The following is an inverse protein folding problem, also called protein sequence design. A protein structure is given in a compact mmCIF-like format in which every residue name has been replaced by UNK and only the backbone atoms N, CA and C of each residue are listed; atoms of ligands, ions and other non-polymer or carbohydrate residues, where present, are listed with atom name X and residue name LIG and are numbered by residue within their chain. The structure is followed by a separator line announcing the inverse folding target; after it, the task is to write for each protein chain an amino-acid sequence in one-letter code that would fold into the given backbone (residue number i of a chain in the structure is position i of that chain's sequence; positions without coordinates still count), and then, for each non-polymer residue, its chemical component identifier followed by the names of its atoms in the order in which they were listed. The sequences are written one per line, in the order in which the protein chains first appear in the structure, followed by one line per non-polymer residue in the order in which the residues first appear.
data_IF_622603815236
#
_entry.id   IF_622603815236
#
_cell.length_a   1.000
_cell.length_b   1.000
_cell.length_c   1.000
_cell.angle_alpha   90.00
_cell.angle_beta   90.00
_cell.angle_gamma   90.00
#
_symmetry.space_group_name_H-M   'P 1'
#
loop_
_entity.id
_entity.type
_entity.pdbx_description
1 polymer ?
#
# COMPACT_ATOMS: atom_id res chain seq x y z
N UNK A 1 39.42 -13.42 -43.58
CA UNK A 1 38.86 -11.95 -42.92
C UNK A 1 37.89 -12.04 -42.02
N UNK A 2 37.57 -12.16 -41.16
CA UNK A 2 36.54 -12.76 -40.13
C UNK A 2 36.69 -11.30 -39.60
N UNK A 3 35.68 -10.19 -39.80
CA UNK A 3 35.26 -9.32 -38.98
C UNK A 3 34.77 -9.78 -37.29
N UNK A 4 35.73 -9.19 -36.24
CA UNK A 4 35.13 -9.85 -35.31
C UNK A 4 33.24 -8.82 -35.11
N UNK A 5 32.54 -9.37 -34.74
CA UNK A 5 31.39 -9.16 -34.34
C UNK A 5 31.58 -8.01 -33.06
N UNK A 6 31.54 -6.69 -33.01
CA UNK A 6 32.03 -6.01 -31.46
C UNK A 6 30.86 -6.34 -30.50
N UNK A 7 31.32 -6.67 -29.28
CA UNK A 7 30.30 -7.14 -28.59
C UNK A 7 29.45 -5.44 -28.19
N UNK A 8 28.30 -5.10 -28.73
CA UNK A 8 27.36 -4.14 -28.21
C UNK A 8 28.04 -4.15 -26.25
N UNK A 9 27.95 -2.45 -26.12
CA UNK A 9 27.73 -2.62 -24.96
C UNK A 9 26.74 -2.96 -24.13
N UNK A 10 26.51 -3.78 -23.04
CA UNK A 10 25.07 -4.11 -22.12
C UNK A 10 24.77 -2.76 -21.78
N UNK A 11 23.39 -2.24 -21.75
CA UNK A 11 23.03 -1.41 -21.38
C UNK A 11 22.81 -1.33 -19.77
N UNK A 12 23.72 0.07 -19.74
CA UNK A 12 24.52 0.30 -18.95
C UNK A 12 23.03 1.13 -17.66
N UNK A 13 22.11 0.83 -18.48
CA UNK A 13 20.49 1.17 -17.92
C UNK A 13 20.34 0.72 -16.29
N UNK A 14 20.18 -0.71 -15.99
CA UNK A 14 19.56 -0.79 -15.22
C UNK A 14 20.64 -0.87 -14.06
N UNK A 15 21.93 -0.66 -14.29
CA UNK A 15 23.28 -0.95 -12.60
C UNK A 15 22.71 -0.20 -11.91
N UNK A 16 23.11 -0.82 -10.27
CA UNK A 16 21.95 -0.26 -9.72
C UNK A 16 20.69 -0.38 -8.64
N UNK A 17 19.93 -1.62 -10.00
CA UNK A 17 18.60 -1.26 -9.66
C UNK A 17 18.22 -1.65 -8.36
N UNK A 18 19.00 -2.97 -8.06
CA UNK A 18 19.28 -3.50 -6.08
C UNK A 18 19.19 -2.66 -4.81
N UNK A 19 20.30 -1.22 -5.41
CA UNK A 19 20.00 -0.01 -4.49
C UNK A 19 19.19 0.63 -4.74
N UNK A 20 18.50 1.20 -5.79
CA UNK A 20 17.56 1.55 -5.89
C UNK A 20 15.99 0.58 -4.66
N UNK A 21 16.37 -0.40 -4.97
CA UNK A 21 15.04 -1.17 -4.54
C UNK A 21 15.56 -1.06 -2.56
N UNK A 22 16.65 -1.31 -2.01
CA UNK A 22 16.82 -0.91 -0.53
C UNK A 22 17.03 0.34 -0.39
N UNK A 23 16.90 1.49 -1.46
CA UNK A 23 16.86 3.07 -1.13
C UNK A 23 14.85 2.49 -1.02
N UNK A 24 14.35 2.24 -1.26
CA UNK A 24 12.57 1.78 -0.98
C UNK A 24 12.50 1.57 -0.47
N UNK A 25 13.02 0.09 0.08
CA UNK A 25 12.46 -0.07 1.49
C UNK A 25 12.98 0.50 2.57
N UNK A 26 14.04 1.28 2.56
CA UNK A 26 14.34 1.54 4.05
C UNK A 26 13.31 3.09 3.95
N UNK A 27 13.11 3.88 2.64
CA UNK A 27 12.33 5.06 2.62
C UNK A 27 10.73 4.84 3.19
N UNK A 28 10.27 3.59 2.52
CA UNK A 28 8.61 2.48 2.88
C UNK A 28 9.16 2.43 4.54
N UNK A 29 10.11 2.12 5.60
CA UNK A 29 10.35 1.55 6.83
C UNK A 29 10.06 2.90 7.29
N UNK A 30 10.93 4.40 6.87
CA UNK A 30 11.11 5.42 7.50
C UNK A 30 9.70 5.88 8.06
N UNK A 31 8.72 6.04 6.41
CA UNK A 31 7.34 6.13 6.87
C UNK A 31 6.07 5.62 7.52
N UNK A 32 6.30 4.46 7.97
CA UNK A 32 5.83 3.47 8.26
C UNK A 32 4.72 4.14 9.46
N UNK A 33 5.87 4.62 10.81
CA UNK A 33 5.39 4.79 12.18
C UNK A 33 4.46 5.82 11.94
N UNK A 34 4.41 6.60 11.23
CA UNK A 34 2.63 7.81 11.46
C UNK A 34 1.17 7.17 11.51
N UNK A 35 1.57 5.80 10.69
CA UNK A 35 -0.11 4.88 10.49
C UNK A 35 0.00 4.05 11.04
N UNK A 36 0.89 2.87 11.54
CA UNK A 36 0.85 1.96 12.50
C UNK A 36 1.11 1.75 13.94
N UNK A 37 1.85 3.19 14.49
CA UNK A 37 2.25 3.21 16.14
C UNK A 37 1.25 4.38 16.42
N UNK A 38 0.22 5.03 15.88
CA UNK A 38 -0.37 6.22 15.95
C UNK A 38 -1.58 5.32 17.47
N UNK A 39 -2.09 4.30 17.72
CA UNK A 39 -2.15 3.99 18.90
C UNK A 39 -1.64 4.17 20.38
N UNK A 40 -0.33 3.83 19.78
CA UNK A 40 0.67 4.11 21.19
C UNK A 40 0.35 5.89 21.45
N UNK A 41 0.07 6.65 20.87
CA UNK A 41 -0.08 8.18 20.95
C UNK A 41 -1.47 8.28 21.63
N UNK A 42 -2.79 7.77 21.42
CA UNK A 42 -4.15 8.47 21.45
C UNK A 42 -4.09 8.21 23.15
N UNK A 43 -3.92 7.63 24.09
CA UNK A 43 -3.72 7.50 25.30
C UNK A 43 -2.90 8.89 26.39
N UNK A 44 -1.85 8.63 25.10
CA UNK A 44 -0.94 10.09 26.30
C UNK A 44 -1.68 11.56 25.96
N UNK A 45 -2.11 11.08 24.08
CA UNK A 45 -2.61 13.02 23.19
C UNK A 45 -4.18 13.04 23.88
N UNK A 46 -4.78 11.89 24.64
CA UNK A 46 -6.42 12.36 25.27
C UNK A 46 -5.77 13.29 26.73
N UNK A 47 -4.74 12.88 26.99
CA UNK A 47 -4.68 13.37 28.66
C UNK A 47 -3.74 14.79 28.47
N UNK A 48 -2.98 14.60 27.68
CA UNK A 48 -2.20 16.13 27.46
C UNK A 48 -3.63 16.91 26.32
N UNK A 49 -4.11 16.83 25.54
CA UNK A 49 -5.34 17.87 24.70
C UNK A 49 -6.85 18.03 25.57
N UNK A 50 -6.92 17.02 26.54
CA UNK A 50 -8.23 16.80 27.47
C UNK A 50 -9.48 16.74 26.31
N UNK A 51 -9.21 15.39 25.40
CA UNK A 51 -10.19 15.63 24.62
C UNK A 51 -10.39 13.72 24.47
N UNK A 52 -11.62 13.87 24.17
CA UNK A 52 -12.13 12.09 23.53
C UNK A 52 -11.64 11.58 22.57
N UNK A 53 -11.76 10.27 22.14
CA UNK A 53 -11.01 9.44 21.33
C UNK A 53 -11.50 9.76 19.73
N UNK A 54 -12.96 10.01 19.85
CA UNK A 54 -13.31 10.16 18.19
C UNK A 54 -13.03 11.36 17.98
N UNK A 55 -12.35 12.37 18.87
CA UNK A 55 -11.80 13.43 18.19
C UNK A 55 -10.22 13.35 17.80
N UNK A 56 -9.53 12.76 18.24
CA UNK A 56 -8.30 12.13 17.58
C UNK A 56 -8.25 11.10 16.58
N UNK A 57 -9.21 10.30 16.19
CA UNK A 57 -9.66 9.44 15.50
C UNK A 57 -9.66 10.27 14.21
N UNK A 58 -10.30 11.53 14.11
CA UNK A 58 -10.44 12.14 13.07
C UNK A 58 -8.76 12.48 12.57
N UNK A 59 -7.83 13.01 13.02
CA UNK A 59 -6.48 13.33 13.21
C UNK A 59 -6.04 11.83 12.25
N UNK A 60 -6.22 10.87 12.81
CA UNK A 60 -5.83 9.29 11.69
C UNK A 60 -6.31 9.69 10.45
N UNK A 61 -7.88 9.67 10.74
CA UNK A 61 -8.45 9.71 9.21
C UNK A 61 -8.04 10.75 8.38
N UNK A 62 -7.76 11.47 8.71
CA UNK A 62 -7.11 12.86 7.78
C UNK A 62 -6.16 12.67 7.36
N UNK A 63 -5.07 11.68 7.89
CA UNK A 63 -3.69 11.63 7.42
C UNK A 63 -3.68 10.32 6.77
N UNK A 64 -4.97 9.00 6.84
CA UNK A 64 -4.93 8.23 5.41
C UNK A 64 -6.02 8.69 4.36
N UNK A 65 -7.08 9.74 4.64
CA UNK A 65 -7.87 9.85 3.08
C UNK A 65 -6.41 11.47 2.41
N UNK A 66 -5.91 11.91 2.97
CA UNK A 66 -5.09 12.64 2.32
C UNK A 66 -3.76 11.72 1.72
N UNK A 67 -3.03 11.21 2.43
CA UNK A 67 -2.83 10.01 1.86
C UNK A 67 -2.71 9.47 0.57
N UNK A 68 -3.76 9.06 0.60
CA UNK A 68 -4.70 8.45 -0.41
C UNK A 68 -5.25 9.05 -1.97
N UNK A 69 -6.36 10.58 -1.39
CA UNK A 69 -6.70 11.46 -2.39
C UNK A 69 -6.16 11.85 -3.18
N UNK A 70 -4.99 12.59 -2.44
CA UNK A 70 -3.41 13.50 -2.94
C UNK A 70 -2.68 12.66 -3.61
N UNK A 71 -2.74 11.29 -3.82
CA UNK A 71 -2.01 10.79 -4.61
C UNK A 71 -1.71 11.07 -6.14
N UNK A 72 -2.67 11.08 -6.60
CA UNK A 72 -3.02 11.29 -8.40
C UNK A 72 -1.58 12.55 -8.59
N UNK A 73 -1.76 13.80 -7.62
CA UNK A 73 -0.86 15.26 -7.79
C UNK A 73 0.39 14.98 -7.32
N UNK A 74 0.69 14.10 -6.44
CA UNK A 74 1.75 13.89 -5.71
C UNK A 74 2.15 13.12 -6.80
N UNK A 75 1.86 11.96 -7.39
CA UNK A 75 2.58 10.72 -8.74
C UNK A 75 2.64 11.65 -9.93
N UNK A 76 1.65 13.04 -10.67
CA UNK A 76 1.96 14.06 -11.33
C UNK A 76 3.39 14.78 -11.25
N UNK A 77 3.54 15.20 -9.64
CA UNK A 77 4.63 16.34 -9.44
C UNK A 77 5.56 14.97 -9.10
N UNK A 78 6.01 13.92 -8.86
CA UNK A 78 7.12 13.19 -8.83
C UNK A 78 7.34 12.78 -10.70
N UNK A 79 6.58 12.35 -11.21
CA UNK A 79 7.00 12.47 -12.77
C UNK A 79 7.37 13.40 -13.46
N UNK A 80 7.13 15.23 -13.23
CA UNK A 80 7.48 16.19 -13.79
C UNK A 80 8.90 16.77 -13.26
N UNK A 81 8.91 16.31 -11.77
CA UNK A 81 10.16 17.15 -10.85
C UNK A 81 11.19 16.34 -10.13
N UNK A 82 11.03 14.66 -10.70
CA UNK A 82 11.90 13.66 -10.41
C UNK A 82 11.85 13.34 -8.78
N UNK A 83 12.02 12.02 -8.52
CA UNK A 83 11.45 11.64 -7.37
C UNK A 83 12.55 11.87 -6.37
N UNK A 84 13.63 12.59 -6.32
CA UNK A 84 14.60 13.15 -5.47
C UNK A 84 13.89 13.73 -4.58
N UNK A 85 14.17 14.91 -5.08
CA UNK A 85 13.06 15.87 -4.65
C UNK A 85 12.05 16.15 -4.14
N UNK A 86 11.25 15.53 -4.75
CA UNK A 86 9.55 15.18 -3.66
C UNK A 86 9.62 14.38 -2.70
N UNK A 87 10.45 13.27 -2.79
CA UNK A 87 10.54 12.01 -1.88
C UNK A 87 11.67 12.52 -0.83
N UNK A 88 12.16 13.31 -1.15
CA UNK A 88 12.83 14.51 -0.16
C UNK A 88 11.85 15.22 0.77
N UNK A 89 11.27 16.04 0.20
CA UNK A 89 10.38 16.90 0.55
C UNK A 89 8.97 16.13 1.26
N UNK A 90 8.55 14.66 0.66
CA UNK A 90 7.82 13.73 1.79
C UNK A 90 8.49 13.46 2.75
N UNK A 91 9.87 13.64 2.84
CA UNK A 91 10.17 12.24 4.13
C UNK A 91 10.48 13.70 4.95
N UNK A 92 10.98 14.91 5.03
CA UNK A 92 10.87 16.09 5.56
C UNK A 92 9.68 16.42 6.11
N UNK A 93 8.64 16.82 5.21
CA UNK A 93 6.98 16.59 5.59
C UNK A 93 6.67 15.82 6.71
N UNK A 94 6.95 14.32 6.55
CA UNK A 94 6.51 13.32 7.38
C UNK A 94 7.17 13.49 8.83
N UNK A 95 8.63 13.69 8.81
CA UNK A 95 8.93 13.90 10.04
C UNK A 95 8.66 15.37 10.86
N UNK A 96 8.66 16.60 10.20
CA UNK A 96 7.92 17.94 10.60
C UNK A 96 6.52 17.40 10.63
N UNK A 97 5.80 16.52 10.65
CA UNK A 97 4.53 16.35 11.47
C UNK A 97 4.20 15.82 12.46
N UNK A 98 5.33 15.37 13.07
CA UNK A 98 5.59 14.62 14.30
C UNK A 98 6.18 15.61 15.39
N UNK A 99 7.21 16.19 14.72
CA UNK A 99 8.14 16.84 15.36
C UNK A 99 6.81 18.65 16.02
N UNK A 100 6.11 19.13 14.89
CA UNK A 100 4.94 19.72 15.16
C UNK A 100 3.89 19.75 16.16
N UNK A 101 3.79 18.57 15.70
CA UNK A 101 2.89 17.56 16.92
C UNK A 101 2.80 17.26 18.12
N UNK A 102 3.97 16.94 18.61
CA UNK A 102 4.39 17.18 19.89
C UNK A 102 4.32 18.69 20.42
N UNK A 103 4.17 19.73 19.72
CA UNK A 103 3.90 21.41 20.14
C UNK A 103 2.32 22.07 20.19
N UNK A 104 1.49 20.87 19.59
CA UNK A 104 0.02 20.98 19.52
C UNK A 104 0.01 20.94 20.82
N UNK A 105 -1.27 22.40 20.70
CA UNK A 105 -2.17 22.66 22.38
C UNK A 105 -3.25 22.32 22.15
N UNK A 106 -3.93 22.08 20.99
CA UNK A 106 -5.04 21.95 20.20
C UNK A 106 -5.85 20.51 19.66
N UNK A 107 -6.71 20.17 19.11
CA UNK A 107 -6.81 18.75 18.72
C UNK A 107 -6.95 19.02 17.11
N UNK A 108 -6.67 20.80 16.43
CA UNK A 108 -7.18 21.33 15.73
C UNK A 108 -5.53 21.47 14.68
N UNK A 109 -4.41 21.72 15.74
CA UNK A 109 -3.63 22.02 15.74
C UNK A 109 -2.70 20.48 15.17
N UNK A 110 -3.27 19.58 16.27
CA UNK A 110 -2.95 18.43 15.89
C UNK A 110 -3.38 17.48 14.15
N UNK A 111 -4.82 17.81 13.74
CA UNK A 111 -5.47 17.49 12.76
C UNK A 111 -4.05 18.31 11.58
N UNK A 112 -4.01 19.74 11.66
CA UNK A 112 -3.12 20.28 10.99
C UNK A 112 -1.40 19.97 10.82
N UNK A 113 -1.07 19.68 12.06
CA UNK A 113 0.36 18.85 11.91
C UNK A 113 0.38 17.28 11.58
N UNK A 114 -0.09 16.49 12.57
CA UNK A 114 -0.19 15.18 12.52
C UNK A 114 -0.73 14.62 11.37
N UNK A 115 -2.43 15.09 11.04
CA UNK A 115 -2.57 14.84 10.10
C UNK A 115 -2.77 15.15 8.45
N UNK A 116 -2.19 16.55 8.52
CA UNK A 116 -2.36 17.08 7.03
C UNK A 116 -1.45 16.86 6.54
N UNK A 117 -0.23 17.79 7.41
CA UNK A 117 1.34 17.45 6.83
C UNK A 117 1.70 15.81 6.85
N UNK A 118 1.62 14.87 7.71
CA UNK A 118 1.85 13.48 7.68
C UNK A 118 0.93 13.02 6.70
N UNK A 119 -0.16 12.99 6.46
CA UNK A 119 -0.35 12.40 4.97
C UNK A 119 -0.42 12.72 3.88
N UNK A 120 0.23 14.31 3.71
CA UNK A 120 0.57 14.67 2.75
C UNK A 120 2.17 13.95 2.48
N UNK A 121 2.86 14.05 3.44
CA UNK A 121 4.67 13.63 3.56
C UNK A 121 3.80 12.02 3.21
N UNK A 122 3.52 11.29 3.83
CA UNK A 122 3.73 9.79 3.69
C UNK A 122 3.06 9.28 2.22
N UNK A 123 1.62 9.75 1.75
CA UNK A 123 1.65 9.86 0.58
C UNK A 123 2.47 10.14 -0.95
N UNK A 124 3.51 11.08 -0.70
CA UNK A 124 4.43 11.58 -1.43
C UNK A 124 5.66 10.13 -1.77
N UNK A 125 5.86 9.83 -0.27
CA UNK A 125 6.69 8.79 -0.62
C UNK A 125 6.32 7.74 -0.65
N UNK A 126 4.67 7.19 -0.01
CA UNK A 126 4.42 5.52 -0.68
C UNK A 126 4.08 5.61 -2.00
N UNK A 127 3.27 6.52 -2.75
CA UNK A 127 3.30 6.91 -4.47
C UNK A 127 4.39 6.32 -5.25
N UNK A 128 5.41 7.25 -4.44
CA UNK A 128 6.46 7.80 -5.46
C UNK A 128 7.11 6.24 -5.60
N UNK A 129 7.60 5.73 -4.41
CA UNK A 129 8.56 4.53 -4.32
C UNK A 129 8.18 3.37 -5.18
N UNK A 130 6.22 3.69 -4.97
CA UNK A 130 5.72 1.86 -5.68
C UNK A 130 5.56 2.56 -6.90
N UNK A 131 5.67 3.88 -7.81
CA UNK A 131 5.61 3.84 -9.20
C UNK A 131 7.22 4.20 -9.31
N UNK A 132 8.18 4.07 -8.90
CA UNK A 132 9.78 4.28 -9.36
C UNK A 132 9.87 2.68 -9.21
N UNK A 133 9.69 1.81 -8.42
CA UNK A 133 9.93 0.19 -8.38
C UNK A 133 9.56 -0.60 -9.70
N UNK A 134 8.15 0.03 -10.10
CA UNK A 134 7.67 -1.05 -11.10
C UNK A 134 8.31 -0.25 -12.70
N UNK A 135 9.05 0.89 -12.17
CA UNK A 135 9.75 1.33 -13.40
C UNK A 135 11.39 0.63 -13.31
N UNK A 136 12.03 0.68 -12.86
CA UNK A 136 13.32 0.04 -12.65
C UNK A 136 13.27 -1.88 -12.32
N UNK A 137 11.86 -2.54 -12.38
CA UNK A 137 11.90 -4.00 -12.51
C UNK A 137 10.32 -4.00 -13.63
N UNK A 138 10.89 -3.82 -14.70
CA UNK A 138 9.81 -4.77 -15.22
C UNK A 138 9.86 -5.78 -15.90
N UNK A 139 10.73 -6.87 -15.13
CA UNK A 139 10.75 -7.94 -15.14
C UNK A 139 10.24 -8.78 -14.24
N UNK A 140 10.05 -8.05 -12.85
CA UNK A 140 9.93 -8.60 -12.00
C UNK A 140 9.03 -7.70 -10.90
N UNK A 141 7.86 -6.71 -11.69
CA UNK A 141 7.04 -5.48 -10.54
C UNK A 141 6.25 -6.02 -9.42
N UNK A 142 5.88 -7.05 -10.07
CA UNK A 142 5.09 -8.08 -8.33
C UNK A 142 5.88 -7.89 -7.24
N UNK A 143 6.88 -8.67 -7.23
CA UNK A 143 8.18 -8.96 -6.44
C UNK A 143 8.17 -7.33 -5.60
N UNK A 144 8.85 -6.99 -6.78
CA UNK A 144 9.37 -5.22 -6.23
C UNK A 144 8.54 -4.72 -5.49
N UNK A 145 7.66 -4.28 -5.81
CA UNK A 145 6.22 -3.53 -5.02
C UNK A 145 5.61 -4.53 -4.06
N UNK A 146 5.90 -5.30 -3.67
CA UNK A 146 5.36 -6.55 -2.80
C UNK A 146 6.90 -6.08 -1.75
N UNK A 147 8.14 -6.12 -2.02
CA UNK A 147 9.12 -5.94 -0.94
C UNK A 147 8.76 -4.17 -0.64
N UNK A 148 8.62 -3.34 -1.56
CA UNK A 148 8.97 -2.08 -0.79
C UNK A 148 7.82 -1.88 0.00
N UNK A 149 6.35 -2.49 -0.35
CA UNK A 149 5.49 -2.40 0.33
C UNK A 149 5.64 -3.14 1.83
N UNK A 150 6.12 -4.17 1.89
CA UNK A 150 6.48 -5.07 3.22
C UNK A 150 7.59 -4.24 3.87
N UNK A 151 8.48 -3.28 3.52
CA UNK A 151 9.13 -2.65 4.28
C UNK A 151 8.25 -1.43 4.83
N UNK A 152 7.32 -0.95 4.47
CA UNK A 152 5.88 -0.28 4.77
C UNK A 152 5.66 -1.00 6.29
N UNK A 153 5.46 -2.20 6.24
CA UNK A 153 4.46 -3.05 7.12
C UNK A 153 5.94 -3.49 8.24
N UNK A 154 6.89 -3.54 8.24
CA UNK A 154 7.59 -3.88 8.90
C UNK A 154 8.58 -2.61 9.64
N UNK A 155 8.59 -1.72 9.05
CA UNK A 155 9.40 -0.58 9.57
C UNK A 155 8.42 -0.56 11.30
N UNK A 156 6.83 -0.56 11.13
CA UNK A 156 6.66 -0.31 12.39
C UNK A 156 7.05 -1.00 13.38
N UNK A 157 7.38 -2.43 13.13
CA UNK A 157 7.51 -3.73 13.73
C UNK A 157 9.23 -3.01 14.61
N UNK A 158 9.96 -2.18 14.05
CA UNK A 158 10.96 -1.53 14.65
C UNK A 158 10.84 -0.77 15.70
N UNK A 159 10.07 0.22 14.99
CA UNK A 159 9.68 1.62 16.04
C UNK A 159 9.25 1.24 16.75
N UNK A 160 8.24 0.32 16.98
CA UNK A 160 6.76 0.14 17.84
C UNK A 160 7.40 0.36 19.56
N UNK A 161 8.46 -0.99 19.66
CA UNK A 161 8.98 -1.29 21.32
C UNK A 161 9.70 0.31 21.80
N UNK A 162 11.01 0.99 20.84
CA UNK A 162 11.74 2.07 20.54
C UNK A 162 10.55 3.05 21.54
N UNK A 163 9.81 3.08 20.60
CA UNK A 163 8.86 4.53 20.77
C UNK A 163 7.80 4.37 22.26
N UNK A 164 7.47 2.80 22.21
CA UNK A 164 6.60 2.82 23.32
C UNK A 164 7.62 2.79 24.63
N UNK A 165 9.23 2.84 25.07
CA UNK A 165 9.87 2.43 25.73
C UNK A 165 10.28 4.21 25.94
N UNK A 166 10.56 5.16 25.22
CA UNK A 166 10.82 6.15 25.17
C UNK A 166 9.20 7.09 25.69
N UNK A 167 8.20 6.71 25.10
CA UNK A 167 6.92 7.39 25.58
C UNK A 167 6.56 7.31 27.56
N UNK A 168 7.10 6.47 27.97
CA UNK A 168 7.36 5.76 29.34
C UNK A 168 8.07 6.30 30.13
N UNK A 169 9.50 6.75 29.21
CA UNK A 169 10.62 7.02 30.42
C UNK A 169 10.57 9.10 29.75
N UNK A 170 10.56 9.63 28.79
CA UNK A 170 10.47 10.58 28.41
C UNK A 170 9.13 11.46 27.76
N UNK A 171 8.50 10.45 27.66
CA UNK A 171 7.03 11.37 27.78
C UNK A 171 6.74 11.57 26.04
N UNK A 172 5.68 12.33 25.91
CA UNK A 172 4.68 12.03 24.68
C UNK A 172 6.11 13.41 23.34
N UNK A 173 5.96 14.61 24.26
CA UNK A 173 6.63 15.62 23.56
C UNK A 173 8.16 14.88 23.28
N UNK A 174 9.18 14.93 23.85
CA UNK A 174 10.11 13.99 23.31
C UNK A 174 10.73 13.22 22.64
N UNK A 175 9.56 11.68 22.48
CA UNK A 175 9.28 10.92 21.89
C UNK A 175 9.02 11.25 20.03
N UNK A 176 7.66 12.22 20.08
CA UNK A 176 7.26 12.69 18.49
C UNK A 176 8.48 13.58 18.08
N UNK A 177 9.24 14.36 18.82
CA UNK A 177 10.69 15.08 18.49
C UNK A 177 11.77 14.25 18.09
N UNK A 178 12.07 13.46 18.82
CA UNK A 178 13.15 12.68 18.43
C UNK A 178 12.69 11.77 16.56
N UNK A 179 12.05 10.93 17.17
CA UNK A 179 11.52 10.52 16.26
C UNK A 179 10.85 11.13 14.85
N UNK A 180 10.64 12.19 14.65
CA UNK A 180 10.56 13.07 13.66
C UNK A 180 11.49 13.50 13.16
N UNK A 181 12.73 13.59 13.85
CA UNK A 181 13.91 13.68 13.15
C UNK A 181 14.19 12.79 12.76
N UNK A 182 14.56 11.41 13.38
CA UNK A 182 14.40 10.19 12.49
C UNK A 182 13.96 9.65 11.14
N UNK A 183 12.43 10.08 11.18
CA UNK A 183 11.89 9.84 10.29
C UNK A 183 12.27 10.76 9.10
N UNK A 184 12.60 12.43 9.57
CA UNK A 184 12.99 13.17 8.01
C UNK A 184 14.76 12.65 7.51
N UNK A 185 15.28 12.64 8.57
CA UNK A 185 16.84 11.57 8.50
C UNK A 185 17.03 10.78 7.54
N UNK A 186 16.21 9.39 8.08
CA UNK A 186 16.73 8.59 7.62
C UNK A 186 15.85 8.46 5.30
N UNK A 187 14.36 9.16 5.83
CA UNK A 187 13.55 9.49 4.96
C UNK A 187 14.88 10.36 3.59
N UNK A 188 15.22 11.04 4.23
CA UNK A 188 16.14 12.52 3.21
C UNK A 188 16.64 11.46 2.83
N UNK A 189 17.64 10.93 3.20
CA UNK A 189 19.23 10.08 3.34
C UNK A 189 18.85 9.14 2.33
N UNK A 190 17.78 8.06 2.59
CA UNK A 190 17.21 7.26 1.19
C UNK A 190 17.29 8.32 0.30
N UNK A 191 16.15 9.49 -0.08
CA UNK A 191 15.07 10.42 -1.29
C UNK A 191 16.77 11.14 -1.63
N UNK A 192 18.27 11.06 -1.24
CA UNK A 192 19.19 11.73 -1.95
C UNK A 192 19.50 10.74 -3.11
N UNK A 193 19.57 9.53 -2.73
CA UNK A 193 20.12 8.20 -3.51
C UNK A 193 18.93 7.99 -4.95
N UNK A 194 17.83 8.18 -4.43
CA UNK A 194 16.73 8.00 -5.75
C UNK A 194 17.06 8.16 -6.89
N UNK A 195 16.72 7.77 -8.61
CA UNK A 195 16.86 8.12 -9.30
C UNK A 195 15.89 7.64 -10.56
N UNK A 196 15.50 8.65 -11.50
CA UNK A 196 14.97 7.43 -12.63
C UNK A 196 15.13 6.82 -13.47
N UNK A 197 14.86 6.03 -14.11
CA UNK A 197 15.69 5.07 -14.91
C UNK A 197 15.17 5.50 -16.49
N UNK A 198 16.28 5.55 -17.35
CA UNK A 198 15.74 6.21 -18.45
C UNK A 198 15.37 5.42 -19.39
N UNK A 199 14.05 6.02 -20.49
CA UNK A 199 12.89 5.38 -21.38
C UNK A 199 13.30 4.40 -21.96
N UNK A 200 14.67 4.70 -22.38
CA UNK A 200 15.58 3.54 -22.98
C UNK A 200 15.89 2.35 -22.38
N UNK A 201 16.45 2.44 -21.26
CA UNK A 201 16.16 1.34 -20.27
C UNK A 201 15.59 0.26 -19.94
N UNK A 202 14.60 1.00 -19.78
CA UNK A 202 13.08 0.41 -19.72
C UNK A 202 12.55 -0.20 -20.66
N UNK A 203 12.42 0.14 -22.07
CA UNK A 203 12.52 -0.23 -22.96
C UNK A 203 13.13 -1.08 -23.06
N UNK A 204 14.68 -1.41 -23.29
CA UNK A 204 15.74 -2.10 -23.50
C UNK A 204 15.81 -3.65 -22.30
N UNK A 205 14.74 -2.86 -20.90
CA UNK A 205 14.96 -4.44 -20.26
C UNK A 205 13.27 -5.15 -19.76
N UNK A 206 12.47 -4.17 -20.59
CA UNK A 206 11.44 -5.40 -21.20
C UNK A 206 11.51 -6.48 -22.18
N UNK A 207 11.81 -7.55 -21.46
CA UNK A 207 12.19 -8.76 -22.63
C UNK A 207 11.08 -8.49 -23.65
N UNK A 208 11.54 -9.00 -24.94
CA UNK A 208 10.63 -9.49 -26.43
C UNK A 208 10.09 -10.93 -25.44
N UNK A 209 10.43 -11.55 -24.76
CA UNK A 209 10.24 -12.81 -24.43
C UNK A 209 9.64 -12.50 -23.24
N UNK A 210 8.51 -12.10 -22.52
CA UNK A 210 8.00 -11.51 -21.67
C UNK A 210 7.57 -13.19 -21.42
N UNK A 211 7.78 -13.57 -20.18
CA UNK A 211 7.45 -14.88 -19.64
C UNK A 211 5.64 -14.95 -20.22
N UNK A 212 4.86 -15.76 -21.00
CA UNK A 212 3.61 -15.83 -21.40
C UNK A 212 2.45 -16.09 -20.89
N UNK A 213 2.74 -15.70 -19.26
CA UNK A 213 2.10 -15.59 -18.12
C UNK A 213 1.67 -14.35 -17.83
N UNK A 214 2.50 -13.45 -17.97
CA UNK A 214 1.84 -11.75 -17.71
C UNK A 214 2.14 -11.01 -19.20
N UNK A 215 0.96 -11.19 -19.91
CA UNK A 215 1.25 -10.27 -21.12
C UNK A 215 1.07 -8.84 -20.25
N UNK A 216 2.21 -7.72 -21.18
CA UNK A 216 2.39 -6.55 -20.78
C UNK A 216 2.18 -5.23 -21.91
N UNK A 217 1.40 -4.28 -21.71
CA UNK A 217 1.23 -3.44 -22.62
C UNK A 217 2.09 -2.94 -23.42
N UNK A 218 2.54 -2.94 -24.73
CA UNK A 218 3.32 -1.83 -25.50
C UNK A 218 3.16 -0.62 -25.38
N UNK A 219 1.91 0.11 -25.55
CA UNK A 219 1.70 1.43 -25.04
C UNK A 219 1.42 2.24 -23.98
N UNK A 220 1.94 3.42 -23.86
CA UNK A 220 1.94 3.90 -22.68
C UNK A 220 0.72 5.22 -22.38
N UNK A 221 -0.42 4.84 -21.50
CA UNK A 221 -1.54 5.44 -21.96
C UNK A 221 -0.95 6.76 -20.83
N UNK A 222 -1.62 8.21 -20.87
CA UNK A 222 -2.13 9.03 -19.65
C UNK A 222 -3.08 8.82 -18.96
N UNK A 223 -2.97 9.32 -18.06
CA UNK A 223 -4.24 9.16 -16.86
C UNK A 223 -5.28 8.99 -17.46
N UNK A 224 -5.69 10.58 -18.29
CA UNK A 224 -6.84 10.89 -19.03
C UNK A 224 -7.11 9.79 -19.91
N UNK A 225 -6.71 9.34 -20.72
CA UNK A 225 -6.69 7.90 -21.39
C UNK A 225 -7.61 6.68 -20.57
N UNK A 226 -6.44 6.55 -19.10
CA UNK A 226 -6.51 4.96 -18.51
C UNK A 226 -8.16 5.59 -18.08
N UNK A 227 -8.20 6.67 -17.24
CA UNK A 227 -9.51 6.92 -16.24
C UNK A 227 -11.02 6.87 -17.50
N UNK A 228 -10.44 6.60 -18.75
CA UNK A 228 -12.08 6.44 -19.64
C UNK A 228 -12.02 5.27 -19.92
N UNK A 229 -10.94 4.35 -19.17
CA UNK A 229 -11.39 2.65 -19.72
C UNK A 229 -11.76 1.83 -18.80
N UNK A 230 -13.03 0.79 -19.25
CA UNK A 230 -13.45 -0.18 -18.12
C UNK A 230 -12.58 -0.54 -17.26
N UNK A 231 -11.44 -1.44 -17.61
CA UNK A 231 -10.46 -1.84 -16.84
C UNK A 231 -9.83 -1.67 -16.01
N UNK A 232 -9.66 -0.03 -16.16
CA UNK A 232 -9.21 1.01 -14.77
C UNK A 232 -10.19 0.72 -13.43
N UNK A 233 -11.36 1.02 -14.12
CA UNK A 233 -12.79 0.99 -13.02
C UNK A 233 -12.63 -0.52 -12.65
N UNK A 234 -13.19 -1.58 -13.47
CA UNK A 234 -12.92 -2.39 -12.76
C UNK A 234 -11.76 -3.13 -12.06
N UNK A 235 -10.53 -2.46 -11.89
CA UNK A 235 -9.71 -2.23 -11.25
C UNK A 235 -9.76 -1.47 -9.78
N UNK A 236 -10.25 -0.46 -10.23
CA UNK A 236 -10.43 0.25 -9.46
C UNK A 236 -11.57 -0.47 -7.88
N UNK A 237 -12.86 -0.80 -8.38
CA UNK A 237 -13.67 -1.44 -8.00
C UNK A 237 -13.38 -2.63 -7.03
N UNK A 238 -12.51 -3.22 -7.60
CA UNK A 238 -11.77 -5.00 -7.28
C UNK A 238 -11.21 -4.19 -5.97
N UNK A 239 -10.11 -3.07 -6.21
CA UNK A 239 -8.98 -2.51 -4.78
C UNK A 239 -9.80 -1.68 -3.82
N UNK A 240 -11.21 -1.44 -4.19
CA UNK A 240 -12.26 -0.71 -3.17
C UNK A 240 -12.46 -1.96 -2.28
N UNK A 241 -12.98 -3.08 -3.07
CA UNK A 241 -13.70 -4.32 -2.67
C UNK A 241 -12.85 -4.94 -1.32
N UNK A 242 -11.32 -5.23 -1.67
CA UNK A 242 -10.29 -5.59 -1.27
C UNK A 242 -9.52 -4.92 0.16
N UNK A 243 -9.46 -3.85 -0.25
CA UNK A 243 -9.30 -2.84 0.76
C UNK A 243 -10.39 -2.35 2.02
N UNK A 244 -11.64 -2.88 1.78
CA UNK A 244 -12.40 -2.70 2.87
C UNK A 244 -12.17 -3.88 3.95
N UNK A 245 -12.22 -4.56 3.13
CA UNK A 245 -12.00 -5.96 3.77
C UNK A 245 -10.49 -5.92 5.13
N UNK A 246 -9.72 -5.77 4.58
CA UNK A 246 -8.49 -5.86 5.55
C UNK A 246 -8.91 -4.64 6.04
N UNK A 247 -9.06 -3.65 6.21
CA UNK A 247 -9.38 -2.48 6.81
C UNK A 247 -9.98 -1.95 7.86
N UNK A 248 -11.45 -2.81 7.31
CA UNK A 248 -12.16 -3.41 8.60
C UNK A 248 -11.79 -4.14 9.32
N UNK A 249 -11.38 -5.36 9.40
CA UNK A 249 -10.40 -5.52 10.53
C UNK A 249 -9.15 -5.10 11.12
N UNK A 250 -8.45 -4.42 10.62
CA UNK A 250 -7.77 -3.71 11.27
C UNK A 250 -7.70 -2.32 12.54
N UNK A 251 -9.13 -1.63 11.96
CA UNK A 251 -9.36 -0.96 12.29
C UNK A 251 -11.53 -1.28 13.65
N UNK A 252 -11.62 -2.96 13.23
CA UNK A 252 -12.34 -2.51 14.17
C UNK A 252 -12.44 -3.99 15.31
N UNK A 253 -11.19 -4.95 15.07
CA UNK A 253 -10.77 -5.90 15.62
C UNK A 253 -10.94 -6.01 17.00
N UNK A 254 -10.45 -4.88 17.67
CA UNK A 254 -11.00 -4.81 19.11
C UNK A 254 -12.28 -4.80 19.71
N UNK A 255 -13.18 -4.40 18.56
CA UNK A 255 -14.08 -4.30 18.81
C UNK A 255 -15.09 -5.65 18.72
N UNK A 256 -14.77 -6.21 17.61
CA UNK A 256 -15.24 -7.98 17.43
C UNK A 256 -14.58 -8.57 18.06
N UNK A 257 -13.33 -8.50 18.52
CA UNK A 257 -12.81 -9.15 19.30
C UNK A 257 -13.47 -9.31 20.96
N UNK A 258 -13.89 -8.28 21.17
CA UNK A 258 -14.78 -7.92 22.39
C UNK A 258 -16.31 -8.87 22.77
N UNK A 259 -17.03 -8.75 21.30
CA UNK A 259 -17.82 -9.03 20.99
C UNK A 259 -18.35 -10.87 21.31
N UNK A 260 -16.79 -11.43 20.68
CA UNK A 260 -17.19 -12.71 20.13
C UNK A 260 -16.28 -13.26 21.93
N UNK A 261 -15.79 -12.29 22.97
CA UNK A 261 -15.13 -12.91 23.85
C UNK A 261 -13.87 -13.67 23.97
N UNK A 262 -12.89 -12.95 23.09
CA UNK A 262 -11.86 -13.81 22.94
C UNK A 262 -10.73 -12.40 23.43
N UNK A 263 -11.21 -11.40 23.74
CA UNK A 263 -10.31 -10.45 23.71
C UNK A 263 -9.48 -10.48 25.01
N UNK A 264 -9.91 -10.94 25.88
CA UNK A 264 -9.32 -11.50 27.23
C UNK A 264 -8.76 -13.06 27.54
N UNK A 265 -9.15 -13.74 26.49
CA UNK A 265 -8.67 -15.06 26.62
C UNK A 265 -6.59 -14.91 26.25
N UNK A 266 -6.52 -16.40 26.59
CA UNK A 266 -4.71 -16.34 26.57
C UNK A 266 -4.72 -17.45 25.60
N UNK A 267 -3.77 -17.26 25.03
CA UNK A 267 -3.19 -18.40 24.06
C UNK A 267 -1.34 -18.03 24.01
N UNK A 268 -0.60 -19.64 24.09
CA UNK A 268 0.16 -19.44 24.67
C UNK A 268 1.06 -18.51 25.66
N UNK A 269 0.00 -18.39 26.31
CA UNK A 269 0.98 -17.24 27.28
C UNK A 269 0.77 -16.41 27.54
N UNK A 270 0.20 -15.29 26.09
CA UNK A 270 0.15 -14.23 25.76
C UNK A 270 -1.63 -13.71 25.60
N UNK A 271 -1.83 -12.75 25.61
CA UNK A 271 -3.05 -12.10 25.42
C UNK A 271 -3.66 -12.61 23.94
N UNK A 272 -4.81 -12.99 23.77
CA UNK A 272 -4.97 -13.16 21.97
C UNK A 272 -5.39 -12.08 21.18
N UNK A 273 -5.97 -11.16 21.71
CA UNK A 273 -6.19 -9.75 20.95
C UNK A 273 -4.20 -9.25 20.16
N UNK A 274 -3.83 -8.93 21.27
CA UNK A 274 -2.18 -8.83 20.77
C UNK A 274 -1.39 -9.56 20.05
N UNK A 275 -1.85 -10.78 20.29
CA UNK A 275 -0.96 -11.74 19.67
C UNK A 275 -1.42 -11.75 18.04
N UNK A 276 -3.10 -11.99 17.37
CA UNK A 276 -3.42 -11.87 16.63
C UNK A 276 -2.96 -10.86 15.99
N UNK A 277 -3.37 -9.62 16.53
CA UNK A 277 -2.49 -8.17 16.00
C UNK A 277 -0.83 -8.33 15.12
N UNK A 278 -0.55 -8.63 16.13
CA UNK A 278 1.35 -9.18 16.07
C UNK A 278 1.37 -10.14 14.71
N UNK A 279 0.27 -11.39 14.65
CA UNK A 279 0.43 -11.87 14.08
C UNK A 279 0.09 -11.66 12.50
N UNK A 280 -0.70 -11.01 12.46
CA UNK A 280 -1.35 -10.25 11.07
C UNK A 280 -0.34 -9.40 10.42
N UNK A 281 0.12 -8.51 11.30
CA UNK A 281 1.09 -7.57 10.91
C UNK A 281 2.64 -8.45 9.94
N UNK A 282 2.77 -9.27 10.63
CA UNK A 282 4.30 -10.36 10.26
C UNK A 282 3.47 -10.90 8.81
N UNK A 283 2.40 -11.80 8.86
CA UNK A 283 2.07 -12.11 7.60
C UNK A 283 1.41 -11.25 6.45
N UNK A 284 0.66 -10.14 7.02
CA UNK A 284 0.55 -9.00 6.19
C UNK A 284 2.42 -8.45 5.46
N UNK A 285 3.12 -8.23 5.71
CA UNK A 285 4.09 -7.97 5.77
C UNK A 285 4.95 -9.01 4.52
N UNK A 286 4.92 -10.56 4.61
CA UNK A 286 5.10 -11.54 4.42
C UNK A 286 4.41 -11.70 3.06
N UNK A 287 3.26 -11.76 2.86
CA UNK A 287 2.46 -11.76 1.72
C UNK A 287 2.56 -11.42 0.29
N UNK A 288 2.79 -10.05 0.70
CA UNK A 288 3.37 -9.20 -0.21
C UNK A 288 4.49 -9.35 -1.29
N UNK A 289 5.83 -9.78 -1.05
CA UNK A 289 6.54 -9.99 -1.54
C UNK A 289 6.60 -11.80 -2.12
N UNK A 290 5.75 -12.05 -1.51
CA UNK A 290 5.13 -13.53 -1.48
C UNK A 290 4.08 -14.12 -2.71
N UNK A 291 3.08 -12.92 -2.94
CA UNK A 291 2.54 -13.09 -3.66
C UNK A 291 2.52 -12.26 -4.84
N UNK A 292 3.46 -11.15 -4.64
CA UNK A 292 4.03 -10.73 -6.02
C UNK A 292 5.05 -11.27 -7.00
N UNK A 293 5.95 -12.43 -6.09
CA UNK A 293 6.67 -13.05 -7.30
C UNK A 293 6.32 -14.43 -7.63
N UNK A 294 4.70 -14.87 -6.96
CA UNK A 294 3.79 -16.01 -7.53
C UNK A 294 3.25 -15.26 -8.65
N UNK A 295 3.06 -14.05 -8.79
CA UNK A 295 2.11 -13.38 -9.74
C UNK A 295 2.94 -13.10 -10.99
N UNK A 296 4.57 -12.85 -10.68
CA UNK A 296 5.55 -13.11 -11.54
C UNK A 296 5.64 -13.91 -12.77
N UNK A 297 4.95 -15.13 -12.10
CA UNK A 297 5.16 -16.64 -12.93
C UNK A 297 4.08 -17.30 -13.42
N UNK A 298 3.12 -16.66 -12.58
CA UNK A 298 1.50 -17.53 -12.74
C UNK A 298 0.94 -16.37 -13.44
N UNK A 299 0.71 -15.54 -13.36
CA UNK A 299 -0.01 -14.23 -14.05
C UNK A 299 -0.63 -13.93 -12.96
N UNK A 300 -0.84 -12.23 -12.92
CA UNK A 300 -1.99 -11.44 -12.02
C UNK A 300 -3.13 -11.56 -11.91
N UNK A 301 -3.93 -12.52 -12.89
CA UNK A 301 -5.19 -12.80 -12.41
C UNK A 301 -5.63 -13.55 -11.89
N UNK A 302 -4.80 -14.34 -12.27
CA UNK A 302 -5.13 -16.26 -11.21
C UNK A 302 -4.30 -16.01 -10.06
N UNK A 303 -3.36 -15.04 -9.75
CA UNK A 303 -2.87 -15.12 -8.61
C UNK A 303 -3.69 -13.98 -7.67
N UNK A 304 -4.58 -13.35 -7.91
CA UNK A 304 -5.68 -12.24 -7.80
C UNK A 304 -6.85 -13.35 -7.16
N UNK A 305 -6.87 -14.39 -7.83
CA UNK A 305 -8.33 -15.09 -7.60
C UNK A 305 -8.03 -16.02 -6.84
N UNK A 306 -7.15 -16.32 -6.51
CA UNK A 306 -6.81 -17.55 -5.55
C UNK A 306 -6.60 -16.65 -4.51
N UNK A 307 -5.46 -15.61 -4.12
CA UNK A 307 -5.39 -14.62 -3.23
C UNK A 307 -6.99 -14.21 -2.42
N UNK A 308 -7.79 -13.88 -3.25
CA UNK A 308 -8.97 -13.04 -2.81
C UNK A 308 -10.06 -14.09 -2.13
N UNK A 309 -10.07 -15.09 -2.94
CA UNK A 309 -10.88 -16.17 -2.69
C UNK A 309 -10.03 -17.00 -1.49
N UNK A 310 -9.09 -17.28 -1.55
CA UNK A 310 -8.44 -18.16 0.05
C UNK A 310 -9.10 -16.71 1.51
N UNK A 311 -8.53 -15.28 1.30
CA UNK A 311 -9.11 -14.84 2.18
C UNK A 311 -10.82 -14.50 2.32
N UNK A 312 -11.37 -14.09 1.43
CA UNK A 312 -12.87 -14.64 1.68
C UNK A 312 -13.49 -15.86 2.24
N UNK A 313 -12.94 -17.08 2.00
CA UNK A 313 -12.53 -18.78 2.67
C UNK A 313 -12.54 -18.42 3.89
N UNK A 314 -11.28 -17.89 4.33
CA UNK A 314 -10.60 -17.42 5.25
C UNK A 314 -11.40 -16.41 6.21
N UNK A 315 -12.15 -16.01 5.84
CA UNK A 315 -13.28 -14.25 6.57
C UNK A 315 -14.22 -16.20 7.44
N UNK A 316 -14.78 -16.37 6.03
CA UNK A 316 -15.57 -17.55 6.77
C UNK A 316 -15.36 -18.14 8.00
N UNK A 317 -14.40 -18.99 7.64
CA UNK A 317 -13.77 -19.62 8.27
C UNK A 317 -13.38 -19.48 9.91
N UNK A 318 -13.00 -18.43 9.90
CA UNK A 318 -12.71 -17.59 10.82
C UNK A 318 -13.80 -17.43 12.18
N UNK A 319 -15.61 -16.31 10.91
CA UNK A 319 -16.65 -16.01 11.70
C UNK A 319 -16.90 -17.56 12.27
N UNK A 320 -16.79 -19.04 11.75
CA UNK A 320 -17.10 -20.06 12.12
C UNK A 320 -16.83 -20.37 13.22
N UNK A 321 -15.67 -19.75 13.46
CA UNK A 321 -14.44 -20.65 14.33
C UNK A 321 -13.55 -19.32 15.71
N UNK A 322 -14.89 -18.12 15.55
CA UNK A 322 -15.02 -16.54 16.10
C UNK A 322 -14.72 -17.12 17.75
N UNK A 323 -14.84 -17.65 18.49
CA UNK A 323 -15.14 -17.96 19.77
C UNK A 323 -14.21 -18.88 20.68
N UNK A 324 -13.17 -19.61 19.74
CA UNK A 324 -12.00 -20.18 20.19
C UNK A 324 -10.63 -19.15 20.04
N UNK A 325 -10.40 -18.91 21.24
CA UNK A 325 -9.61 -18.11 21.08
C UNK A 325 -7.91 -18.27 19.63
N UNK A 326 -7.48 -20.35 20.07
CA UNK A 326 -6.94 -20.39 19.04
C UNK A 326 -6.72 -20.13 18.08
N UNK A 327 -8.07 -20.05 17.21
CA UNK A 327 -8.73 -20.45 15.84
C UNK A 327 -9.02 -18.81 15.54
N UNK A 328 -9.31 -18.21 16.52
CA UNK A 328 -9.26 -16.40 16.38
C UNK A 328 -8.05 -16.07 15.86
N UNK A 329 -6.69 -16.51 16.56
CA UNK A 329 -5.53 -15.59 16.30
C UNK A 329 -4.84 -16.55 14.95
N UNK A 330 -5.10 -17.73 14.92
CA UNK A 330 -4.25 -18.05 13.57
C UNK A 330 -5.19 -18.11 12.08
N UNK A 331 -6.84 -17.69 12.44
CA UNK A 331 -7.39 -17.07 11.52
C UNK A 331 -7.22 -15.80 11.11
N UNK A 332 -7.33 -14.94 11.96
CA UNK A 332 -6.89 -13.58 11.66
C UNK A 332 -5.78 -13.23 10.88
N UNK A 333 -4.32 -14.05 11.12
CA UNK A 333 -3.16 -14.34 10.10
C UNK A 333 -3.47 -14.91 8.72
N UNK A 334 -4.11 -15.62 8.66
CA UNK A 334 -4.47 -16.34 7.27
C UNK A 334 -5.05 -15.44 6.79
N UNK A 335 -6.39 -14.73 7.25
CA UNK A 335 -6.91 -13.39 6.38
C UNK A 335 -5.89 -12.42 5.70
N UNK A 336 -5.13 -12.35 6.82
CA UNK A 336 -3.85 -11.25 6.86
C UNK A 336 -2.97 -11.95 5.66
N UNK A 337 -2.89 -12.38 5.58
CA UNK A 337 -1.77 -13.60 4.62
C UNK A 337 -2.66 -13.69 3.06
N UNK A 338 -4.11 -13.23 3.20
CA UNK A 338 -5.04 -13.02 1.46
C UNK A 338 -4.70 -11.98 1.47
N UNK A 339 -4.42 -10.43 2.00
CA UNK A 339 -5.09 -9.79 2.15
C UNK A 339 -3.78 -8.63 1.62
N UNK A 340 -2.75 -8.92 2.35
CA UNK A 340 -1.60 -8.11 1.67
C UNK A 340 -1.14 -7.16 0.59
N UNK A 341 -1.06 -8.60 -0.49
CA UNK A 341 -0.60 -8.64 -2.01
C UNK A 341 -1.34 -7.44 -2.40
N UNK A 342 -2.59 -7.16 -2.39
CA UNK A 342 -3.26 -5.88 -2.96
C UNK A 342 -1.98 -5.07 -2.98
N UNK A 343 -1.19 -4.73 -2.48
CA UNK A 343 -0.08 -3.43 -2.20
C UNK A 343 0.94 -4.05 -3.64
N UNK A 344 1.04 -5.49 -3.79
CA UNK A 344 1.62 -5.96 -4.99
C UNK A 344 1.40 -5.98 -6.29
N UNK A 345 0.06 -7.00 -6.29
CA UNK A 345 -0.83 -6.75 -7.48
C UNK A 345 -1.47 -5.95 -8.19
N UNK A 346 -2.11 -4.99 -7.12
CA UNK A 346 -2.72 -4.38 -8.35
C UNK A 346 -1.84 -2.73 -8.79
N UNK A 347 -0.95 -2.49 -8.59
CA UNK A 347 0.21 -2.08 -8.61
C UNK A 347 0.79 -1.93 -10.02
N UNK A 348 1.47 -3.61 -10.24
CA UNK A 348 2.01 -4.07 -10.57
C UNK A 348 0.96 -4.41 -11.92
N UNK A 349 -0.41 -4.88 -11.92
CA UNK A 349 -1.31 -4.93 -13.02
C UNK A 349 -1.64 -4.02 -13.62
N UNK A 350 -2.06 -2.57 -12.85
CA UNK A 350 -2.31 -1.61 -13.76
C UNK A 350 -0.73 -1.02 -14.67
N UNK A 351 0.66 -1.45 -14.00
CA UNK A 351 1.40 -0.81 -14.99
C UNK A 351 1.33 -1.69 -16.36
N UNK A 352 1.07 -3.20 -15.88
CA UNK A 352 1.05 -4.23 -17.00
C UNK A 352 0.39 -3.88 -17.83
N UNK A 353 -1.33 -3.23 -17.61
CA UNK A 353 -1.55 -2.90 -18.26
C UNK A 353 -1.70 -1.44 -18.92
N UNK A 354 -1.41 -0.77 -18.31
CA UNK A 354 -1.33 0.70 -19.13
C UNK A 354 0.08 1.44 -19.10
N UNK A 355 0.99 0.66 -18.78
CA UNK A 355 2.45 1.11 -19.50
C UNK A 355 3.24 1.58 -18.32
N UNK A 356 4.85 1.72 -18.22
CA UNK A 356 5.51 1.99 -16.88
C UNK A 356 5.48 3.76 -17.35
N UNK A 357 5.36 4.26 -18.40
CA UNK A 357 5.70 5.73 -18.36
C UNK A 357 5.15 7.08 -17.81
N UNK A 358 3.61 6.71 -17.36
CA UNK A 358 3.21 7.19 -16.44
C UNK A 358 2.89 6.60 -15.14
N UNK A 359 3.54 5.84 -14.56
CA UNK A 359 2.86 4.51 -13.49
C UNK A 359 2.80 5.22 -12.47
N UNK A 360 3.58 5.92 -11.70
CA UNK A 360 3.42 6.69 -10.77
C UNK A 360 2.30 7.37 -10.45
N UNK A 361 1.58 8.58 -11.80
CA UNK A 361 0.42 9.08 -11.65
C UNK A 361 -0.67 7.85 -11.43
N UNK A 362 -0.66 7.13 -12.48
CA UNK A 362 -1.35 6.34 -13.14
C UNK A 362 -2.19 5.05 -11.61
N UNK A 363 -0.97 5.17 -10.89
CA UNK A 363 -0.91 4.42 -9.61
C UNK A 363 -1.62 5.07 -8.48
N UNK A 364 -1.15 6.24 -8.44
CA UNK A 364 -1.92 7.58 -7.39
C UNK A 364 -3.77 7.55 -7.58
N UNK A 365 -3.82 7.47 -9.03
CA UNK A 365 -5.59 7.87 -9.31
C UNK A 365 -6.25 6.02 -8.84
N UNK A 366 -5.73 5.04 -8.56
CA UNK A 366 -5.96 3.54 -8.18
C UNK A 366 -5.72 3.13 -6.58
N UNK A 367 -4.77 4.03 -6.56
CA UNK A 367 -4.58 3.82 -4.65
C UNK A 367 -5.65 4.76 -4.01
N UNK A 368 -6.73 5.97 -4.69
CA UNK A 368 -7.71 6.50 -3.98
C UNK A 368 -8.83 5.48 -3.57
N UNK A 369 -8.98 4.14 -4.49
CA UNK A 369 -9.97 3.17 -4.23
C UNK A 369 -9.91 2.97 -2.68
N UNK A 370 -8.11 2.54 -2.16
CA UNK A 370 -7.89 1.94 -0.37
C UNK A 370 -8.56 3.33 0.14
N UNK A 371 -8.35 4.71 0.26
CA UNK A 371 -9.43 5.56 0.87
C UNK A 371 -10.86 5.90 0.98
N UNK A 372 -11.33 5.00 -0.19
CA UNK A 372 -12.75 4.45 -0.35
C UNK A 372 -13.29 3.42 0.80
N UNK A 373 -12.28 2.55 0.21
CA UNK A 373 -12.32 1.12 0.80
C UNK A 373 -11.97 1.27 2.91
N UNK A 374 -11.18 2.17 2.91
CA UNK A 374 -11.26 2.44 4.74
C UNK A 374 -12.46 3.62 4.95
N UNK A 375 -13.04 4.06 4.08
CA UNK A 375 -14.34 4.51 5.10
C UNK A 375 -15.27 3.58 5.02
N UNK A 376 -15.65 2.39 3.89
CA UNK A 376 -16.70 1.63 3.90
C UNK A 376 -15.94 0.54 5.20
N UNK A 377 -14.48 0.05 5.30
CA UNK A 377 -14.10 -0.85 6.52
C UNK A 377 -14.54 -0.09 7.68
N UNK A 378 -14.01 1.13 7.94
CA UNK A 378 -14.62 1.54 9.56
C UNK A 378 -15.57 1.96 9.46
N UNK A 379 -15.81 3.45 9.59
CA UNK A 379 -17.01 3.88 9.61
C UNK A 379 -18.49 3.25 9.47
N UNK A 380 -18.41 2.85 7.92
CA UNK A 380 -19.67 2.00 7.50
C UNK A 380 -20.13 0.79 7.85
N UNK A 381 -18.78 -0.06 8.15
CA UNK A 381 -18.41 -1.14 8.58
C UNK A 381 -19.20 -0.81 10.76
N UNK A 382 -18.44 -0.27 10.78
CA UNK A 382 -18.92 0.45 12.25
C UNK A 382 -20.60 0.53 12.39
N UNK A 383 -21.49 1.25 11.82
CA UNK A 383 -22.72 1.61 11.10
C UNK A 383 -23.39 0.28 11.00
N UNK A 384 -23.02 -0.64 10.41
CA UNK A 384 -23.85 -1.73 10.15
C UNK A 384 -23.99 -2.66 11.57
N UNK A 385 -22.71 -2.81 11.57
CA UNK A 385 -22.64 -3.19 13.12
C UNK A 385 -23.62 -2.82 14.43
N UNK A 386 -23.52 -1.27 14.45
CA UNK A 386 -24.55 -0.76 15.26
C UNK A 386 -26.39 -1.36 14.70
N UNK A 387 -26.89 -1.35 13.53
CA UNK A 387 -28.00 -1.49 13.03
C UNK A 387 -28.23 -2.74 13.50
N UNK A 388 -27.67 -3.70 12.97
CA UNK A 388 -28.03 -4.84 13.43
C UNK A 388 -27.47 -5.52 14.66
N UNK A 389 -26.84 -4.59 15.53
CA UNK A 389 -26.55 -5.18 16.81
C UNK A 389 -25.09 -6.32 16.88
N UNK A 390 -24.71 -6.45 15.50
CA UNK A 390 -23.83 -7.87 15.28
C UNK A 390 -22.71 -7.50 14.30
N UNK A 391 -21.88 -8.01 14.36
CA UNK A 391 -20.64 -8.19 12.93
C UNK A 391 -20.62 -9.49 12.31
N UNK A 392 -21.65 -10.35 12.19
CA UNK A 392 -22.17 -11.09 11.29
C UNK A 392 -22.58 -10.63 9.73
N UNK A 393 -23.08 -9.15 9.62
CA UNK A 393 -23.60 -8.95 8.52
C UNK A 393 -22.56 -8.59 7.61
N UNK A 394 -21.65 -8.28 8.75
CA UNK A 394 -20.20 -6.79 8.35
C UNK A 394 -19.16 -8.55 7.61
N UNK A 395 -19.16 -9.06 8.47
CA UNK A 395 -17.93 -10.29 7.95
C UNK A 395 -18.69 -11.14 6.52
N UNK A 396 -19.64 -11.16 6.64
CA UNK A 396 -20.39 -11.56 5.29
C UNK A 396 -20.30 -10.99 4.26
N UNK A 397 -20.25 -9.61 4.61
CA UNK A 397 -20.18 -8.55 3.38
C UNK A 397 -18.81 -8.55 3.13
N UNK A 398 -18.13 -8.87 3.93
CA UNK A 398 -16.57 -8.79 3.29
C UNK A 398 -16.19 -9.69 3.00
N UNK A 399 -16.66 -11.07 3.35
CA UNK A 399 -16.18 -12.34 2.60
C UNK A 399 -16.86 -12.88 1.03
N UNK A 400 -18.33 -11.91 1.03
CA UNK A 400 -18.85 -11.81 -0.35
C UNK A 400 -18.03 -11.14 -1.28
N UNK A 401 -17.56 -10.15 -0.81
CA UNK A 401 -16.73 -8.62 -1.77
C UNK A 401 -15.33 -9.37 -1.88
N UNK A 402 -14.68 -10.30 -1.28
CA UNK A 402 -13.37 -10.73 -0.88
C UNK A 402 -13.43 -12.15 -2.31
N UNK A 403 -14.55 -12.90 -2.44
CA UNK A 403 -14.70 -13.91 -3.28
C UNK A 403 -15.04 -13.37 -4.82
N UNK A 404 -16.09 -12.36 -4.68
CA UNK A 404 -16.54 -11.72 -6.13
C UNK A 404 -15.46 -10.93 -6.48
N UNK A 405 -14.48 -10.48 -5.76
CA UNK A 405 -13.07 -9.67 -6.33
C UNK A 405 -12.89 -11.22 -6.79
N UNK A 406 -12.30 -12.32 -6.41
CA UNK A 406 -11.28 -12.97 -6.72
C UNK A 406 -12.23 -13.65 -8.38
N UNK A 407 -13.34 -14.06 -8.09
CA UNK A 407 -14.25 -14.17 -9.19
C UNK A 407 -13.85 -13.54 -10.67
N UNK A 408 -14.29 -12.18 -10.03
CA UNK A 408 -13.50 -11.22 -11.10
C UNK A 408 -12.82 -11.27 -11.70
N UNK A 409 -11.78 -11.29 -11.22
CA UNK A 409 -10.13 -11.52 -11.54
C UNK A 409 -9.94 -12.27 -12.70
N UNK A 410 -10.84 -13.70 -12.52
CA UNK A 410 -10.68 -14.84 -13.79
C UNK A 410 -11.86 -14.63 -15.00
N UNK A 411 -13.17 -13.94 -14.31
CA UNK A 411 -14.28 -14.01 -15.67
C UNK A 411 -14.46 -13.10 -16.32
N UNK A 412 -13.79 -11.59 -15.26
CA UNK A 412 -13.85 -10.65 -16.14
C UNK A 412 -12.91 -9.53 -16.49
N UNK A 413 -12.24 -9.27 -15.39
CA UNK A 413 -10.42 -9.14 -15.70
C UNK A 413 -9.65 -9.38 -16.96
N UNK A 414 -9.38 -10.79 -16.69
CA UNK A 414 -8.52 -11.57 -17.70
C UNK A 414 -9.08 -11.44 -18.71
N UNK A 415 -9.94 -11.75 -19.71
CA UNK A 415 -10.39 -11.26 -20.60
C UNK A 415 -10.94 -10.11 -21.36
N UNK A 416 -11.12 -9.17 -19.99
CA UNK A 416 -10.90 -7.64 -21.03
C UNK A 416 -9.77 -6.91 -20.50
N UNK A 417 -9.05 -7.84 -19.86
CA UNK A 417 -7.48 -7.24 -20.20
C UNK A 417 -6.63 -7.82 -21.06
N UNK A 418 -7.14 -8.74 -21.94
CA UNK A 418 -6.41 -9.70 -22.83
C UNK A 418 -7.02 -8.99 -24.22
N UNK A 419 -8.15 -8.36 -24.10
CA UNK A 419 -8.85 -8.10 -25.46
C UNK A 419 -8.25 -5.93 -25.46
N UNK A 420 -8.20 -5.79 -24.31
CA UNK A 420 -7.45 -4.51 -24.28
C UNK A 420 -5.71 -4.48 -24.46
N UNK A 421 -5.06 -5.63 -24.08
CA UNK A 421 -3.57 -5.73 -24.75
C UNK A 421 -4.01 -6.23 -26.10
N UNK A 422 -4.88 -6.47 -26.53
CA UNK A 422 -4.38 -7.35 -28.47
C UNK A 422 -4.80 -6.40 -29.17
N UNK A 423 -5.25 -4.86 -28.72
CA UNK A 423 -5.66 -3.94 -29.53
C UNK A 423 -4.54 -3.69 -30.42
N UNK A 424 -4.70 -3.52 -32.05
CA UNK A 424 -3.90 -2.98 -32.54
C UNK A 424 -2.98 -1.39 -31.68
N UNK A 425 -1.90 -1.66 -32.19
CA UNK A 425 -0.74 -0.09 -32.04
C UNK A 425 -1.47 0.79 -32.88
N UNK A 426 -1.64 2.04 -32.67
CA UNK A 426 -2.26 2.98 -33.67
C UNK A 426 -0.99 3.42 -34.26
N UNK A 427 -1.57 3.28 -35.65
CA UNK A 427 -0.30 3.39 -36.85
C UNK A 427 0.18 5.02 -36.32
N UNK A 428 1.53 5.09 -36.44
CA UNK A 428 2.75 6.35 -36.46
C UNK A 428 2.06 7.33 -37.30
N UNK A 429 1.06 7.22 -37.95
CA UNK A 429 0.16 8.66 -38.40
C UNK A 429 -0.78 9.21 -38.31
N UNK A 430 -1.06 8.46 -36.85
CA UNK A 430 -2.50 8.70 -36.64
C UNK A 430 -1.95 9.72 -34.48
N UNK A 431 -1.08 9.18 -34.53
CA UNK A 431 -0.35 9.35 -33.00
C UNK A 431 -0.11 11.27 -33.11
N UNK A 432 -0.38 11.53 -32.00
CA UNK A 432 0.19 13.33 -31.71
C UNK A 432 1.08 13.10 -31.20
N UNK A 433 2.01 14.20 -32.05
CA UNK A 433 3.48 14.43 -32.66
C UNK A 433 4.07 14.46 -31.09
N UNK A 434 5.34 13.52 -30.95
CA UNK A 434 5.64 13.88 -29.93
C UNK A 434 6.22 15.30 -30.12
N UNK A 435 5.93 16.49 -29.65
CA UNK A 435 6.30 17.48 -29.15
C UNK A 435 7.19 17.91 -28.21
N UNK A 436 8.60 17.63 -28.73
CA UNK A 436 9.91 17.96 -27.92
C UNK A 436 9.11 18.71 -26.82
N UNK A 437 9.41 18.34 -25.34
CA UNK A 437 10.10 19.07 -24.25
C UNK A 437 10.97 18.52 -23.60
#
# INVERSE_FOLDING_TARGET
MHQSVSAFPRPTGLKGRGWQLGLGIVAMMAISSPQYVWALFTKPLQTSLQVGLPALQITFSILIVLQTALSPLQGFLIERFGPRWLLGIGALLTGLSWVLASMAKTVIGLYLTYGLLGGIGTGIIYVGVVGLMVKWFPDRRGFVTGMVAAGYGFGAILTTFPIDAMLKTSGLAPTLQIFGCIIAGVGMAAALGFRTPSVHAIALATPETSSAAVPKSKINFRPGEMLKTPVFWLLFGMMTMMSTGGLMVISQMGAFAKDFGVSTAVVFGLAALPLALTLDRVTNGLTRPFFGWVSDRVGREKTMAFAFILEGCAVLLWLAFRENALAFVLLSGLVFFGWGEIFSLFPSTLTDTFGPLNATTNYGFLYIAQGVGSVLGGPVAAWIHNYFSSWLPVFYLVAGLDILTGVLAIFVLRPMRGAWLDRPTPSPAEGPLLASV
#
